data_IF_057537009716
#
_entry.id   IF_057537009716
#
_cell.length_a   1.000
_cell.length_b   1.000
_cell.length_c   1.000
_cell.angle_alpha   90.00
_cell.angle_beta   90.00
_cell.angle_gamma   90.00
#
_symmetry.space_group_name_H-M   'P 1'
#
loop_
_entity.id
_entity.type
_entity.pdbx_description
1 polymer ?
#
# COMPACT_ATOMS: atom_id res chain seq x y z
N UNK A 1 11.89 -0.95 7.95
CA UNK A 1 12.70 -0.07 8.68
C UNK A 1 12.13 1.29 7.90
N UNK A 2 11.39 2.40 8.47
CA UNK A 2 11.10 3.57 8.43
C UNK A 2 12.48 4.42 9.15
N UNK A 3 13.66 4.42 8.67
CA UNK A 3 15.07 5.08 8.64
C UNK A 3 14.93 6.45 8.30
N UNK A 4 15.96 7.34 9.01
CA UNK A 4 16.25 8.18 8.38
C UNK A 4 15.51 9.81 8.49
N UNK A 5 14.60 9.93 9.46
CA UNK A 5 13.88 11.21 10.07
C UNK A 5 14.48 11.61 11.40
N UNK A 6 15.34 12.88 10.85
CA UNK A 6 15.50 14.09 12.25
C UNK A 6 14.64 15.08 11.68
N UNK A 7 13.71 15.50 13.15
CA UNK A 7 12.69 16.37 12.53
C UNK A 7 11.32 15.92 12.32
N UNK A 8 11.17 14.85 11.80
CA UNK A 8 9.80 14.60 10.88
C UNK A 8 8.52 13.62 12.52
N UNK A 9 9.97 13.51 13.12
CA UNK A 9 8.79 12.45 14.20
C UNK A 9 7.58 13.46 15.03
N UNK A 10 6.60 12.94 15.43
CA UNK A 10 5.49 14.10 16.06
C UNK A 10 4.54 12.87 16.52
N UNK A 11 3.45 13.85 16.63
CA UNK A 11 2.04 13.20 17.48
C UNK A 11 1.50 12.78 16.43
N UNK A 12 0.88 11.87 16.68
CA UNK A 12 0.42 10.28 16.07
C UNK A 12 -0.91 10.99 15.36
N UNK A 13 -1.75 11.69 16.07
CA UNK A 13 -3.48 12.30 15.43
C UNK A 13 -2.64 13.19 13.97
N UNK A 14 -1.19 13.46 14.13
CA UNK A 14 -1.12 14.14 12.28
C UNK A 14 -0.46 13.26 11.13
N UNK A 15 -0.17 12.02 12.09
CA UNK A 15 -0.14 10.92 10.81
C UNK A 15 -1.46 10.38 10.62
N UNK A 16 -2.24 10.23 11.44
CA UNK A 16 -4.21 9.73 11.15
C UNK A 16 -4.67 11.13 10.30
N UNK A 17 -4.47 12.48 10.48
CA UNK A 17 -4.88 13.10 9.71
C UNK A 17 -4.41 13.40 8.46
N UNK A 18 -2.72 12.90 8.22
CA UNK A 18 -2.65 13.09 6.82
C UNK A 18 -2.89 11.30 6.28
N UNK A 19 -3.21 10.06 6.85
CA UNK A 19 -4.02 8.98 6.28
C UNK A 19 -5.23 9.57 6.23
N UNK A 20 -6.20 10.34 6.93
CA UNK A 20 -7.51 10.59 5.98
C UNK A 20 -7.48 11.12 4.50
N UNK A 21 -6.55 11.62 4.04
CA UNK A 21 -6.04 12.04 2.67
C UNK A 21 -6.59 10.48 2.07
N UNK A 22 -6.83 9.45 2.17
CA UNK A 22 -6.77 8.22 1.28
C UNK A 22 -8.42 8.40 1.49
N UNK A 23 -9.21 8.42 2.27
CA UNK A 23 -11.03 8.72 2.55
C UNK A 23 -11.49 7.57 1.85
N UNK A 24 -10.68 5.93 1.96
CA UNK A 24 -11.73 5.32 1.76
C UNK A 24 -10.71 4.79 0.18
N UNK A 25 -10.30 5.15 -0.25
CA UNK A 25 -9.11 5.13 -2.05
C UNK A 25 -8.24 4.15 -1.64
N UNK A 26 -8.25 3.28 -2.40
CA UNK A 26 -6.89 2.59 -2.52
C UNK A 26 -5.23 3.44 -2.40
N UNK A 27 -5.41 4.57 -3.35
CA UNK A 27 -4.53 5.01 -3.46
C UNK A 27 -4.95 6.87 -3.54
N UNK A 28 -3.74 7.74 -3.46
CA UNK A 28 -3.77 9.01 -3.61
C UNK A 28 -2.82 9.23 -4.69
N UNK A 29 -3.16 10.78 -5.10
CA UNK A 29 -2.39 11.44 -6.08
C UNK A 29 -0.91 11.70 -5.42
N UNK A 30 0.02 11.24 -6.03
CA UNK A 30 1.36 11.49 -5.17
C UNK A 30 1.96 13.14 -5.09
N UNK A 31 1.31 14.44 -6.09
CA UNK A 31 1.31 15.54 -5.86
C UNK A 31 0.68 15.89 -4.75
N UNK A 32 -0.52 15.78 -4.03
CA UNK A 32 -1.38 16.15 -3.46
C UNK A 32 -0.91 15.75 -1.72
N UNK A 33 -0.36 14.65 -2.14
CA UNK A 33 0.39 13.39 -0.88
C UNK A 33 1.72 14.73 -0.21
N UNK A 34 2.12 14.62 -1.48
CA UNK A 34 3.21 15.43 -1.08
C UNK A 34 3.31 17.08 -0.61
N UNK A 35 2.65 17.91 -0.66
CA UNK A 35 2.01 18.73 -0.79
C UNK A 35 1.54 18.88 0.70
N UNK A 36 0.77 17.88 1.27
CA UNK A 36 0.25 17.78 2.59
C UNK A 36 1.27 16.92 3.84
N UNK A 37 1.83 15.79 3.07
CA UNK A 37 2.57 14.79 4.04
C UNK A 37 4.09 15.75 4.13
N UNK A 38 4.65 16.46 2.77
CA UNK A 38 5.41 17.02 3.12
C UNK A 38 5.64 18.14 4.53
N UNK A 39 4.69 18.79 5.06
CA UNK A 39 4.42 19.86 6.12
C UNK A 39 4.69 19.12 7.58
N UNK A 40 5.53 19.54 7.75
CA UNK A 40 6.09 19.06 9.11
C UNK A 40 5.24 18.98 10.14
N UNK A 41 6.04 17.96 11.71
CA UNK A 41 4.92 17.53 12.64
C UNK A 41 4.94 18.36 13.35
N UNK A 42 4.44 19.71 13.05
CA UNK A 42 3.80 21.68 14.00
C UNK A 42 2.22 21.13 14.38
N UNK A 43 1.72 20.78 15.15
CA UNK A 43 0.48 21.09 15.09
C UNK A 43 -0.57 22.49 14.74
N UNK A 44 0.52 23.31 14.58
CA UNK A 44 0.00 24.72 14.47
C UNK A 44 -0.36 24.71 12.50
N UNK A 45 0.01 23.82 12.20
CA UNK A 45 0.12 23.56 10.45
C UNK A 45 -1.54 23.14 10.31
N UNK A 46 -2.10 22.33 10.92
CA UNK A 46 -3.35 21.17 10.38
C UNK A 46 -4.33 21.85 11.33
N UNK A 47 -5.46 22.08 10.20
CA UNK A 47 -6.99 21.55 11.32
C UNK A 47 -7.47 20.29 11.59
N UNK A 48 -7.73 19.92 12.29
CA UNK A 48 -8.15 18.60 13.24
C UNK A 48 -9.56 18.27 12.83
N UNK A 49 -10.15 19.14 12.41
CA UNK A 49 -11.81 19.38 12.63
C UNK A 49 -12.03 18.00 11.71
N UNK A 50 -11.54 17.47 10.51
CA UNK A 50 -12.09 16.12 9.58
C UNK A 50 -11.85 15.05 10.33
N UNK A 51 -10.61 14.70 11.27
CA UNK A 51 -10.92 13.49 12.33
C UNK A 51 -11.63 13.76 13.49
N UNK A 52 -12.71 12.53 13.88
CA UNK A 52 -13.49 12.30 14.60
C UNK A 52 -12.79 12.18 15.95
N UNK A 53 -13.88 12.71 17.10
CA UNK A 53 -13.38 12.64 18.43
C UNK A 53 -12.73 11.27 19.23
N UNK A 54 -13.01 10.43 17.93
CA UNK A 54 -12.53 8.79 17.98
C UNK A 54 -10.83 8.41 17.84
N UNK A 55 -11.00 9.56 16.65
CA UNK A 55 -9.42 9.36 15.59
C UNK A 55 -8.51 9.96 16.86
N UNK A 56 -8.95 11.42 16.97
CA UNK A 56 -8.26 11.95 18.14
C UNK A 56 -7.93 11.34 19.19
N UNK A 57 -8.76 11.08 19.66
CA UNK A 57 -8.60 9.72 21.21
C UNK A 57 -6.97 8.54 20.70
N UNK A 58 -7.92 7.84 19.86
CA UNK A 58 -6.76 6.78 18.74
C UNK A 58 -5.43 7.72 19.19
N UNK A 59 -5.21 9.04 18.47
CA UNK A 59 -3.73 9.20 18.58
C UNK A 59 -3.15 9.47 19.99
N UNK A 60 -3.75 10.05 20.43
CA UNK A 60 -3.34 10.09 21.81
C UNK A 60 -2.65 9.12 22.35
N UNK A 61 -3.68 7.98 22.72
CA UNK A 61 -3.38 6.56 22.85
C UNK A 61 -2.28 6.04 22.30
N UNK A 62 -1.93 6.85 20.82
CA UNK A 62 -0.80 5.63 20.06
C UNK A 62 0.38 6.81 20.69
N UNK A 63 0.19 7.93 20.53
CA UNK A 63 1.61 8.53 21.37
C UNK A 63 1.91 7.99 22.87
N UNK A 64 0.70 7.60 23.70
CA UNK A 64 1.24 7.12 25.01
C UNK A 64 1.49 5.48 25.06
N UNK A 65 1.16 5.00 23.73
CA UNK A 65 1.86 3.59 23.75
C UNK A 65 3.48 3.42 23.77
N UNK A 66 4.16 4.79 22.88
CA UNK A 66 5.14 4.34 22.81
C UNK A 66 4.99 4.39 21.18
N UNK A 67 4.23 3.84 20.62
CA UNK A 67 3.97 3.94 19.17
C UNK A 67 4.68 5.89 18.15
N UNK A 68 5.75 5.30 17.08
CA UNK A 68 6.41 6.02 16.33
C UNK A 68 5.31 6.51 15.27
N UNK A 69 5.21 8.17 15.26
CA UNK A 69 4.61 8.31 14.40
C UNK A 69 5.63 9.67 13.75
N UNK A 70 5.56 9.21 12.57
CA UNK A 70 6.76 10.34 11.43
C UNK A 70 5.79 10.45 10.48
N UNK A 71 5.90 11.97 9.92
CA UNK A 71 5.36 12.89 9.07
C UNK A 71 5.95 13.89 8.91
N UNK A 72 6.19 14.18 7.50
CA UNK A 72 7.18 15.28 6.90
C UNK A 72 8.06 14.25 5.58
N UNK A 73 8.86 15.31 5.33
CA UNK A 73 10.07 15.25 4.44
C UNK A 73 10.95 14.29 5.28
N UNK A 74 11.78 12.87 5.44
CA UNK A 74 13.29 12.67 5.50
C UNK A 74 14.40 12.95 5.17
N UNK A 75 15.42 12.33 5.20
CA UNK A 75 16.56 13.37 5.15
C UNK A 75 16.96 12.74 3.78
N UNK A 76 16.30 12.29 2.47
CA UNK A 76 16.27 12.00 1.77
C UNK A 76 15.46 12.73 0.27
N UNK A 77 14.96 13.40 1.31
CA UNK A 77 13.73 14.60 0.36
C UNK A 77 12.58 14.02 -0.31
N UNK A 78 12.10 12.44 0.58
CA UNK A 78 11.06 11.83 0.36
C UNK A 78 9.77 12.04 1.77
N UNK A 79 8.53 13.05 0.98
CA UNK A 79 7.08 12.85 1.79
C UNK A 79 7.06 11.48 2.37
N UNK A 80 7.04 11.32 3.52
CA UNK A 80 6.94 9.73 4.86
C UNK A 80 5.74 10.47 5.76
N UNK A 81 4.58 9.36 5.75
CA UNK A 81 3.94 8.89 6.69
C UNK A 81 3.84 8.03 6.80
N UNK A 82 3.94 7.87 8.10
CA UNK A 82 4.76 6.10 9.00
C UNK A 82 3.93 6.00 10.70
N UNK A 83 3.02 5.22 10.44
CA UNK A 83 2.78 4.81 12.09
C UNK A 83 3.46 3.08 12.22
N UNK A 84 4.24 3.42 13.48
CA UNK A 84 4.84 1.86 13.85
C UNK A 84 4.53 1.58 14.83
N UNK A 85 4.14 0.47 15.30
CA UNK A 85 3.06 0.28 16.80
C UNK A 85 3.02 -1.03 16.78
N UNK A 86 2.14 -1.87 17.85
CA UNK A 86 2.43 -3.15 17.77
C UNK A 86 1.35 -3.49 16.43
N UNK A 87 0.60 -4.60 16.03
CA UNK A 87 -0.24 -4.97 15.49
C UNK A 87 -1.31 -4.55 15.31
N UNK A 88 -1.97 -4.79 16.04
CA UNK A 88 -3.45 -4.31 17.01
C UNK A 88 -3.85 -2.71 16.93
N UNK A 89 -1.77 -2.16 17.23
CA UNK A 89 -2.48 -0.76 16.91
C UNK A 89 -2.79 0.08 15.89
N UNK A 90 -2.15 -1.09 14.14
CA UNK A 90 -1.68 -0.49 12.94
C UNK A 90 -3.58 -0.72 12.97
N UNK A 91 -3.79 -1.80 12.69
CA UNK A 91 -4.97 -2.25 12.83
C UNK A 91 -6.46 -1.36 13.15
N UNK A 92 -5.97 -0.75 14.28
CA UNK A 92 -6.78 -0.12 14.98
C UNK A 92 -6.76 1.23 14.17
N UNK A 93 -5.88 1.95 13.57
CA UNK A 93 -5.76 3.04 12.69
C UNK A 93 -6.17 2.78 11.43
N UNK A 94 -6.01 1.85 10.84
CA UNK A 94 -6.76 0.92 9.37
C UNK A 94 -8.03 0.85 9.80
N UNK A 95 -8.53 0.42 10.51
CA UNK A 95 -10.12 0.44 10.66
C UNK A 95 -10.65 1.70 11.18
N UNK A 96 -10.14 2.68 12.08
CA UNK A 96 -10.91 3.73 12.65
C UNK A 96 -10.58 4.69 11.54
N UNK A 97 -9.78 4.91 10.24
CA UNK A 97 -9.84 6.00 9.19
C UNK A 97 -10.32 5.05 8.21
N UNK A 98 -10.90 3.61 8.33
CA UNK A 98 -11.51 2.96 7.00
C UNK A 98 -10.63 2.70 5.85
N UNK A 99 -9.05 2.83 5.82
CA UNK A 99 -8.40 2.44 4.73
C UNK A 99 -8.19 1.65 4.06
N UNK A 100 -8.32 1.61 2.86
CA UNK A 100 -8.19 0.18 1.76
C UNK A 100 -6.58 -0.35 1.91
N UNK A 101 -6.70 -0.71 3.01
CA UNK A 101 -5.28 -1.95 2.79
C UNK A 101 -5.77 -3.23 2.29
N UNK A 102 -4.55 -3.46 1.37
CA UNK A 102 -4.43 -5.13 1.33
C UNK A 102 -5.27 -6.24 1.21
N UNK A 103 -6.19 -6.51 0.98
CA UNK A 103 -6.64 -7.45 1.42
C UNK A 103 -5.22 -8.57 2.69
N UNK A 104 -4.56 -9.26 1.25
CA UNK A 104 -3.84 -9.89 1.91
C UNK A 104 -2.47 -9.21 3.37
N UNK A 105 -2.58 -8.31 3.40
CA UNK A 105 -1.76 -7.36 4.12
C UNK A 105 -2.44 -7.20 5.82
N UNK A 106 -3.72 -7.06 5.26
CA UNK A 106 -4.71 -7.41 6.43
C UNK A 106 -5.20 -8.40 6.90
N UNK A 107 -4.68 -9.21 6.14
CA UNK A 107 -4.86 -11.03 6.97
C UNK A 107 -3.49 -11.16 7.68
N UNK A 108 -1.92 -10.85 7.34
CA UNK A 108 -1.07 -10.68 7.76
C UNK A 108 -1.16 -10.04 8.99
N UNK A 109 -1.87 -9.05 9.15
CA UNK A 109 -1.80 -8.21 10.29
C UNK A 109 -2.41 -8.82 11.61
N UNK A 110 -3.58 -9.25 10.62
CA UNK A 110 -4.45 -10.19 11.82
C UNK A 110 -3.70 -11.07 12.48
N UNK A 111 -2.98 -12.19 11.32
CA UNK A 111 -2.22 -13.12 12.08
C UNK A 111 -1.07 -12.79 12.93
N UNK A 112 -0.57 -11.55 12.38
CA UNK A 112 0.81 -11.22 13.25
C UNK A 112 -0.12 -10.85 14.72
N UNK A 113 -1.44 -10.20 15.15
CA UNK A 113 -2.07 -9.99 16.36
C UNK A 113 -2.33 -11.63 17.04
N UNK A 114 -2.61 -12.24 16.54
CA UNK A 114 -3.04 -13.64 16.72
C UNK A 114 -1.46 -14.55 17.06
N UNK A 115 -0.68 -13.80 16.49
CA UNK A 115 0.92 -14.94 16.99
C UNK A 115 2.09 -13.54 17.66
N UNK A 116 1.31 -12.41 17.51
CA UNK A 116 2.17 -11.57 18.34
C UNK A 116 3.63 -11.89 19.53
N UNK A 117 3.50 -13.42 20.40
CA UNK A 117 4.33 -13.72 21.05
C UNK A 117 5.30 -14.65 20.63
N UNK A 118 5.10 -15.21 19.52
CA UNK A 118 5.88 -16.34 18.37
C UNK A 118 6.89 -15.78 17.94
N UNK A 119 6.64 -14.05 17.38
CA UNK A 119 8.01 -13.30 16.69
C UNK A 119 7.74 -11.70 17.02
N UNK A 120 7.98 -11.46 18.14
CA UNK A 120 7.81 -9.78 18.83
C UNK A 120 8.76 -9.47 17.93
N UNK A 121 7.58 -8.04 17.29
CA UNK A 121 8.40 -7.25 16.62
C UNK A 121 7.12 -5.86 16.47
N UNK A 122 7.90 -4.59 15.91
CA UNK A 122 7.18 -3.90 15.68
C UNK A 122 6.46 -4.02 14.05
N UNK A 123 5.17 -3.47 14.30
CA UNK A 123 4.52 -3.78 12.69
C UNK A 123 4.32 -2.09 12.12
N UNK A 124 4.59 -1.61 11.15
CA UNK A 124 4.93 -0.56 10.12
C UNK A 124 3.44 -0.20 9.55
N UNK A 125 2.76 0.66 9.17
CA UNK A 125 1.88 0.98 8.01
C UNK A 125 2.77 2.55 7.62
N UNK A 126 2.76 2.46 6.06
CA UNK A 126 3.53 3.48 5.16
C UNK A 126 2.54 3.89 4.20
N UNK A 127 2.34 5.34 3.76
CA UNK A 127 2.44 5.30 2.90
C UNK A 127 3.29 5.92 1.85
N UNK A 128 3.60 5.00 0.62
CA UNK A 128 4.37 4.94 -0.27
C UNK A 128 4.36 5.55 -1.64
N UNK A 129 5.19 6.88 -2.17
CA UNK A 129 4.95 7.04 -3.80
C UNK A 129 5.36 5.71 -4.20
N UNK A 130 5.25 5.63 -5.51
CA UNK A 130 5.46 4.42 -6.45
C UNK A 130 5.12 5.56 -7.94
N UNK A 131 5.77 5.47 -8.91
CA UNK A 131 5.58 5.43 -10.16
C UNK A 131 4.99 3.95 -11.24
N UNK A 132 3.59 4.14 -11.25
CA UNK A 132 3.00 3.04 -11.60
C UNK A 132 2.89 3.29 -13.06
N UNK A 133 3.27 1.87 -14.07
CA UNK A 133 2.98 2.48 -15.65
C UNK A 133 2.08 1.81 -16.14
N UNK A 134 1.43 2.03 -17.05
CA UNK A 134 0.05 1.26 -17.81
C UNK A 134 0.66 0.89 -19.23
N UNK A 135 0.34 0.40 -20.24
CA UNK A 135 -0.03 0.26 -21.32
C UNK A 135 -0.50 1.62 -22.21
N UNK A 136 0.03 2.10 -23.08
CA UNK A 136 -0.93 3.43 -23.30
C UNK A 136 -1.92 2.87 -24.67
N UNK A 137 -1.45 1.77 -24.96
CA UNK A 137 -2.26 1.22 -26.08
C UNK A 137 -1.69 -0.42 -26.24
N UNK A 138 -2.78 -1.14 -26.14
CA UNK A 138 -2.66 -2.95 -26.31
C UNK A 138 -1.63 -3.19 -27.38
N UNK A 139 -0.46 -4.34 -26.57
CA UNK A 139 0.14 -4.89 -27.49
C UNK A 139 1.82 -3.78 -27.98
N UNK A 140 1.40 -2.59 -27.26
CA UNK A 140 2.66 -1.97 -27.38
C UNK A 140 3.43 -1.80 -25.98
N UNK A 141 4.78 -1.37 -26.32
CA UNK A 141 5.87 -1.46 -25.29
C UNK A 141 6.16 -0.16 -24.28
N UNK A 142 5.82 0.96 -25.15
CA UNK A 142 5.20 2.28 -24.59
C UNK A 142 4.77 2.11 -23.41
N UNK A 143 4.99 2.09 -22.14
CA UNK A 143 4.25 2.63 -20.84
C UNK A 143 4.03 3.85 -20.89
N UNK A 144 3.13 4.12 -20.48
CA UNK A 144 3.18 5.65 -19.89
C UNK A 144 3.02 5.64 -18.14
N UNK A 145 3.30 6.87 -17.22
CA UNK A 145 3.45 6.36 -15.91
C UNK A 145 3.02 7.74 -15.11
N UNK A 146 2.54 7.04 -14.04
CA UNK A 146 1.68 7.90 -12.88
C UNK A 146 2.18 8.07 -11.98
N UNK A 147 2.56 8.89 -10.87
CA UNK A 147 3.13 8.64 -9.32
C UNK A 147 2.02 8.87 -8.74
N UNK A 148 1.54 7.85 -7.80
CA UNK A 148 0.86 7.99 -6.66
C UNK A 148 1.42 6.87 -5.73
N UNK A 149 0.20 6.84 -4.44
CA UNK A 149 0.78 6.66 -3.14
C UNK A 149 -0.46 5.66 -2.52
N UNK A 150 0.09 4.41 -2.15
CA UNK A 150 -0.55 3.26 -1.73
C UNK A 150 0.15 3.21 -0.27
N UNK A 151 -0.81 2.12 0.15
CA UNK A 151 -0.29 2.05 1.49
C UNK A 151 0.06 0.51 1.66
N UNK A 152 1.33 0.72 2.32
CA UNK A 152 2.05 -0.94 2.76
C UNK A 152 1.88 -1.18 4.72
N UNK A 153 1.64 -2.24 4.54
CA UNK A 153 2.00 -2.78 6.13
C UNK A 153 2.76 -4.05 6.08
N UNK A 154 3.95 -3.61 7.15
CA UNK A 154 4.57 -4.82 7.40
C UNK A 154 4.95 -5.24 8.71
N UNK A 155 5.67 -5.98 9.35
CA UNK A 155 6.51 -6.09 10.64
C UNK A 155 8.12 -5.72 9.84
N UNK A 156 8.37 -4.95 11.21
CA UNK A 156 10.17 -4.38 11.14
C UNK A 156 10.82 -5.63 10.65
N UNK A 157 10.50 -6.73 11.70
CA UNK A 157 11.42 -8.23 10.92
C UNK A 157 10.57 -8.67 9.91
N UNK A 158 10.81 -9.09 9.08
CA UNK A 158 10.58 -9.53 7.81
C UNK A 158 10.58 -10.51 8.14
N UNK A 159 11.28 -11.26 8.81
CA UNK A 159 10.84 -12.68 9.21
C UNK A 159 9.87 -13.39 9.61
N UNK A 160 9.32 -12.18 10.59
CA UNK A 160 7.81 -11.91 11.16
C UNK A 160 6.80 -12.02 10.55
N UNK A 161 6.91 -11.62 9.21
CA UNK A 161 5.75 -11.30 8.29
C UNK A 161 5.01 -12.78 8.21
N UNK A 162 3.56 -13.00 8.35
CA UNK A 162 3.01 -14.60 8.16
C UNK A 162 3.09 -14.56 6.63
N UNK A 163 3.14 -16.32 6.58
CA UNK A 163 2.69 -16.36 5.12
C UNK A 163 0.78 -16.62 5.09
N UNK A 164 0.35 -15.79 3.93
CA UNK A 164 -1.14 -15.50 3.98
C UNK A 164 -1.06 -15.77 1.99
N UNK A 165 -1.61 -16.73 1.91
CA UNK A 165 -2.08 -17.14 0.54
C UNK A 165 -3.32 -15.89 -0.04
N UNK A 166 -2.94 -14.88 -1.36
CA UNK A 166 -3.06 -14.14 -2.17
C UNK A 166 -4.30 -14.67 -3.23
N UNK A 167 -5.27 -15.31 -2.81
CA UNK A 167 -6.03 -15.88 -3.35
C UNK A 167 -7.60 -15.89 -3.19
N UNK A 168 -8.67 -16.66 -3.68
CA UNK A 168 -9.91 -16.05 -3.61
C UNK A 168 -10.63 -16.22 -2.26
N UNK A 169 -10.11 -16.97 -1.68
CA UNK A 169 -10.61 -16.78 -0.01
C UNK A 169 -10.38 -15.78 0.57
N UNK A 170 -9.62 -14.72 -0.05
CA UNK A 170 -9.28 -13.16 1.22
C UNK A 170 -10.22 -12.46 0.15
N UNK A 171 -10.81 -12.53 -1.07
CA UNK A 171 -11.36 -11.54 -1.81
C UNK A 171 -11.55 -11.88 -3.05
N UNK A 172 -12.85 -11.83 -3.42
CA UNK A 172 -13.34 -12.34 -4.54
C UNK A 172 -12.88 -11.72 -5.60
N UNK A 173 -13.50 -11.90 -6.77
CA UNK A 173 -12.83 -11.32 -8.18
C UNK A 173 -14.12 -10.48 -9.27
N UNK A 174 -14.21 -9.85 -9.86
CA UNK A 174 -15.16 -9.08 -11.24
C UNK A 174 -14.28 -8.83 -11.85
N UNK A 175 -15.11 -9.03 -13.34
CA UNK A 175 -14.55 -9.00 -14.60
C UNK A 175 -14.29 -7.37 -14.72
N UNK A 176 -13.56 -6.27 -14.71
CA UNK A 176 -13.35 -5.23 -15.12
C UNK A 176 -13.70 -4.87 -16.56
N UNK A 177 -12.69 -5.65 -17.13
CA UNK A 177 -12.52 -5.06 -18.49
C UNK A 177 -12.74 -6.54 -19.43
N UNK A 178 -13.20 -6.57 -20.42
CA UNK A 178 -12.74 -8.27 -21.38
C UNK A 178 -12.26 -7.36 -22.10
N UNK A 179 -10.55 -8.56 -22.51
CA UNK A 179 -9.42 -8.52 -23.59
C UNK A 179 -10.03 -9.03 -24.61
N UNK A 180 -10.72 -10.02 -25.17
CA UNK A 180 -11.69 -10.45 -25.85
C UNK A 180 -9.87 -11.09 -27.00
N UNK A 181 -9.25 -11.67 -25.74
CA UNK A 181 -8.34 -12.93 -26.74
C UNK A 181 -6.64 -11.83 -26.69
N UNK A 182 -7.08 -10.97 -26.28
CA UNK A 182 -5.55 -10.10 -26.22
C UNK A 182 -4.82 -10.12 -24.93
N UNK A 183 -3.73 -10.47 -24.89
CA UNK A 183 -2.69 -10.27 -24.17
C UNK A 183 -2.66 -8.73 -23.11
N UNK A 184 -2.56 -8.09 -22.53
CA UNK A 184 -2.01 -7.24 -21.91
C UNK A 184 -0.81 -6.68 -21.48
N UNK A 185 -0.19 -7.78 -21.57
CA UNK A 185 1.18 -7.95 -20.41
C UNK A 185 1.89 -8.53 -21.08
N UNK A 186 1.60 -8.92 -22.66
CA UNK A 186 2.30 -9.23 -23.60
C UNK A 186 4.48 -8.90 -23.96
N UNK A 187 3.93 -7.48 -23.83
CA UNK A 187 4.52 -6.44 -23.93
C UNK A 187 4.97 -5.40 -22.67
N UNK A 188 5.73 -5.90 -21.71
CA UNK A 188 5.98 -5.02 -20.20
C UNK A 188 7.68 -4.66 -20.41
N UNK A 189 7.79 -3.50 -20.07
CA UNK A 189 9.27 -3.18 -19.71
C UNK A 189 9.85 -4.36 -18.77
N UNK A 190 11.39 -4.75 -18.78
CA UNK A 190 11.64 -5.62 -18.12
C UNK A 190 11.84 -5.59 -16.74
N UNK A 191 12.05 -4.61 -16.56
CA UNK A 191 12.08 -3.92 -15.01
C UNK A 191 10.40 -4.73 -14.23
N UNK A 192 9.51 -4.72 -15.16
CA UNK A 192 8.54 -5.09 -14.54
C UNK A 192 8.26 -6.68 -14.04
N UNK A 193 8.86 -6.99 -14.45
CA UNK A 193 9.17 -8.72 -14.82
C UNK A 193 10.29 -9.43 -13.70
N UNK A 194 10.73 -8.40 -12.76
CA UNK A 194 11.67 -8.80 -12.08
C UNK A 194 10.95 -9.33 -10.53
N UNK A 195 10.08 -8.73 -10.40
CA UNK A 195 9.03 -8.59 -9.04
C UNK A 195 7.71 -9.56 -9.21
N UNK A 196 7.82 -10.40 -7.27
CA UNK A 196 6.63 -10.68 -7.21
C UNK A 196 5.11 -9.92 -7.32
N UNK A 197 4.08 -10.19 -7.97
CA UNK A 197 2.75 -9.64 -8.17
C UNK A 197 1.91 -10.20 -7.25
N UNK A 198 0.56 -9.24 -6.56
CA UNK A 198 -0.20 -9.88 -5.86
C UNK A 198 -1.51 -9.94 -6.90
N UNK A 199 -1.42 -10.84 -8.28
CA UNK A 199 -2.26 -11.09 -8.97
C UNK A 199 -1.89 -12.01 -9.79
N UNK A 200 -2.62 -12.61 -10.53
CA UNK A 200 -2.42 -13.70 -11.50
C UNK A 200 -1.99 -13.11 -12.84
N UNK A 201 -1.34 -13.96 -13.65
CA UNK A 201 -1.40 -12.57 -14.77
C UNK A 201 -0.28 -13.68 -16.01
N UNK A 202 -0.19 -13.79 -17.43
CA UNK A 202 0.83 -13.54 -18.16
C UNK A 202 2.09 -13.79 -17.83
N UNK A 203 2.28 -13.08 -17.32
CA UNK A 203 3.57 -12.79 -16.86
C UNK A 203 4.37 -14.20 -15.93
N UNK A 204 5.78 -14.26 -16.37
CA UNK A 204 6.03 -15.61 -15.45
C UNK A 204 6.58 -15.09 -14.30
N UNK A 205 5.94 -16.51 -13.31
CA UNK A 205 5.98 -15.70 -11.73
C UNK A 205 6.94 -15.49 -11.24
N UNK A 206 7.55 -14.55 -10.19
CA UNK A 206 8.67 -14.41 -9.56
C UNK A 206 8.40 -14.53 -8.21
N UNK A 207 8.84 -15.60 -7.42
CA UNK A 207 8.93 -16.27 -5.69
C UNK A 207 9.22 -14.84 -5.13
N UNK A 208 8.45 -14.96 -4.54
CA UNK A 208 8.51 -13.53 -2.97
C UNK A 208 8.96 -14.36 -2.15
N UNK A 209 9.61 -15.29 -1.91
CA UNK A 209 10.25 -15.84 -0.80
C UNK A 209 11.80 -16.02 -1.66
N UNK A 210 12.61 -15.41 -0.75
CA UNK A 210 13.78 -14.92 -0.82
C UNK A 210 14.84 -15.50 0.44
N UNK A 211 15.99 -15.63 0.17
CA UNK A 211 16.90 -16.36 1.35
C UNK A 211 17.50 -15.32 2.07
N UNK A 212 17.31 -15.71 3.24
CA UNK A 212 17.91 -14.27 4.05
C UNK A 212 18.99 -15.17 5.38
N UNK A 213 19.72 -14.75 5.50
CA UNK A 213 20.53 -14.16 6.80
C UNK A 213 20.64 -13.36 8.21
N UNK A 214 21.17 -13.85 8.88
CA UNK A 214 20.90 -12.31 10.60
C UNK A 214 19.35 -12.00 10.51
N UNK A 215 19.32 -12.87 10.34
CA UNK A 215 17.53 -12.74 11.12
C UNK A 215 17.62 -13.22 11.97
N UNK A 216 16.62 -12.22 13.12
CA UNK A 216 16.55 -12.00 14.79
C UNK A 216 16.20 -13.54 15.24
N UNK A 217 14.99 -14.30 14.44
CA UNK A 217 14.45 -15.49 14.84
C UNK A 217 15.08 -16.51 14.22
N UNK A 218 16.00 -16.28 13.48
CA UNK A 218 17.29 -17.83 12.77
C UNK A 218 16.51 -18.15 11.35
N UNK A 219 15.25 -17.24 10.92
CA UNK A 219 14.72 -17.59 9.54
C UNK A 219 15.52 -18.08 8.57
N UNK A 220 15.53 -18.90 7.60
CA UNK A 220 16.51 -19.37 6.75
C UNK A 220 16.40 -18.45 5.00
N UNK A 221 14.71 -18.09 5.38
CA UNK A 221 13.73 -16.80 4.24
C UNK A 221 13.14 -16.20 4.78
N UNK A 222 12.98 -15.18 3.85
CA UNK A 222 11.83 -14.14 4.14
C UNK A 222 11.09 -13.67 2.94
N UNK A 223 9.88 -13.22 3.12
CA UNK A 223 9.02 -12.38 2.43
C UNK A 223 8.81 -11.38 1.67
N UNK A 224 9.65 -11.32 0.33
CA UNK A 224 8.85 -9.56 -0.26
C UNK A 224 7.87 -9.22 -0.18
N UNK A 225 7.37 -8.06 -0.41
CA UNK A 225 6.20 -7.38 -0.54
C UNK A 225 5.87 -7.74 -1.86
N UNK A 226 4.27 -8.09 -2.44
CA UNK A 226 4.00 -8.20 -3.67
C UNK A 226 3.55 -7.08 -4.37
N UNK A 227 3.58 -6.74 -5.13
CA UNK A 227 3.70 -5.43 -6.15
C UNK A 227 2.06 -5.30 -6.31
N UNK A 228 1.39 -4.60 -6.11
CA UNK A 228 0.11 -4.32 -6.83
C UNK A 228 -0.39 -4.04 -8.46
N UNK A 229 -1.36 -4.13 -8.71
CA UNK A 229 -1.35 -3.38 -9.67
C UNK A 229 -3.59 -2.61 -9.86
N UNK A 230 -3.27 -1.42 -9.87
CA UNK A 230 -5.29 -1.10 -10.00
C UNK A 230 -5.27 -0.81 -11.27
N UNK A 231 -7.07 -0.83 -11.77
CA UNK A 231 -7.82 -0.46 -12.85
C UNK A 231 -8.89 -0.17 -11.97
N UNK A 232 -8.94 1.49 -12.66
CA UNK A 232 -10.62 1.91 -11.95
C UNK A 232 -10.32 2.39 -10.67
N UNK A 233 -9.22 2.59 -9.96
CA UNK A 233 -8.94 2.53 -8.85
C UNK A 233 -9.32 1.51 -7.81
N UNK A 234 -9.29 0.20 -8.32
CA UNK A 234 -9.53 -1.00 -7.89
C UNK A 234 -8.34 -2.11 -7.69
N UNK A 235 -8.14 -2.72 -7.08
CA UNK A 235 -6.80 -3.59 -7.19
C UNK A 235 -7.63 -4.16 -7.76
N UNK A 236 -6.11 -5.27 -9.09
CA UNK A 236 -6.01 -6.16 -9.90
C UNK A 236 -5.58 -7.77 -9.13
N UNK A 237 -6.53 -8.60 -9.21
CA UNK A 237 -6.92 -9.74 -9.02
C UNK A 237 -6.15 -11.03 -10.26
N UNK A 238 -6.64 -10.56 -11.47
CA UNK A 238 -6.16 -11.41 -12.43
C UNK A 238 -5.99 -10.31 -14.05
N UNK A 239 -4.85 -10.56 -14.50
CA UNK A 239 -4.91 -10.02 -15.96
C UNK A 239 -4.45 -11.10 -17.09
N UNK A 240 -5.33 -11.64 -17.87
CA UNK A 240 -4.94 -12.63 -18.57
C UNK A 240 -5.47 -12.40 -20.32
N UNK A 241 -5.95 -13.23 -21.29
CA UNK A 241 -6.68 -13.10 -22.38
C UNK A 241 -8.27 -13.45 -22.22
N UNK A 242 -8.77 -13.06 -21.27
CA UNK A 242 -10.13 -13.15 -21.33
C UNK A 242 -10.75 -12.38 -20.29
N UNK A 243 -9.75 -11.32 -19.50
CA UNK A 243 -10.00 -9.75 -19.01
C UNK A 243 -8.92 -9.16 -18.13
N UNK A 244 -9.47 -8.22 -17.44
CA UNK A 244 -8.27 -7.40 -16.22
C UNK A 244 -10.02 -7.82 -15.24
N UNK A 245 -9.41 -8.77 -13.87
CA UNK A 245 -10.46 -8.69 -12.75
C UNK A 245 -10.16 -8.07 -11.83
N UNK A 246 -11.03 -7.43 -11.12
CA UNK A 246 -10.49 -6.46 -9.80
C UNK A 246 -11.39 -7.14 -8.58
N UNK A 247 -10.96 -6.48 -7.15
CA UNK A 247 -12.19 -7.23 -6.37
C UNK A 247 -13.22 -6.79 -6.60
N UNK A 248 -14.18 -7.94 -6.12
CA UNK A 248 -15.60 -8.13 -6.19
C UNK A 248 -16.14 -6.75 -5.19
N UNK A 249 -15.71 -6.58 -4.64
CA UNK A 249 -16.41 -5.42 -3.53
C UNK A 249 -15.91 -3.87 -3.77
N UNK A 250 -15.19 -3.96 -4.87
CA UNK A 250 -14.71 -2.42 -5.61
C UNK A 250 -15.69 -2.04 -6.77
N UNK A 251 -15.39 -0.64 -6.14
CA UNK A 251 -16.42 -0.21 -7.19
C UNK A 251 -15.52 0.64 -8.79
N UNK A 252 -15.41 0.64 -9.74
CA UNK A 252 -15.16 1.79 -10.48
C UNK A 252 -15.01 2.91 -10.74
N UNK A 253 -13.99 3.82 -10.54
CA UNK A 253 -14.53 4.70 -10.08
C UNK A 253 -14.24 5.90 -11.76
N UNK A 254 -15.55 6.30 -11.98
CA UNK A 254 -15.22 7.37 -13.15
C UNK A 254 -14.81 8.62 -13.23
N UNK A 255 -14.23 8.71 -12.02
CA UNK A 255 -14.34 10.26 -11.19
C UNK A 255 -12.68 10.97 -10.91
N UNK A 256 -12.05 9.87 -11.16
CA UNK A 256 -10.58 10.51 -10.39
C UNK A 256 -9.86 11.24 -11.96
N UNK A 257 -10.26 12.85 -11.59
CA UNK A 257 -9.42 13.97 -12.02
C UNK A 257 -8.38 13.95 -11.05
N UNK A 258 -7.28 12.84 -11.69
CA UNK A 258 -6.00 13.21 -11.26
C UNK A 258 -5.85 14.59 -12.40
N UNK A 259 -5.53 15.32 -11.93
CA UNK A 259 -4.98 16.35 -13.57
C UNK A 259 -3.17 15.92 -14.18
N UNK A 260 -3.68 14.76 -15.00
CA UNK A 260 -2.58 13.76 -15.31
C UNK A 260 -3.25 12.59 -15.59
N UNK A 261 -4.34 11.84 -16.25
CA UNK A 261 -4.50 11.00 -16.57
C UNK A 261 -5.13 10.11 -16.10
N UNK A 262 -6.55 9.96 -15.73
CA UNK A 262 -7.57 8.94 -15.17
C UNK A 262 -9.31 9.49 -16.53
N UNK A 263 -8.87 8.62 -17.32
CA UNK A 263 -10.13 8.10 -18.11
C UNK A 263 -10.10 6.60 -17.70
N UNK A 264 -11.43 5.93 -17.31
CA UNK A 264 -10.72 4.57 -16.85
C UNK A 264 -10.98 3.80 -17.64
N UNK A 265 -9.85 3.16 -18.19
CA UNK A 265 -9.48 2.47 -19.70
C UNK A 265 -8.23 1.47 -19.15
N UNK A 266 -7.47 2.12 -18.13
CA UNK A 266 -6.08 1.51 -18.45
C UNK A 266 -5.67 1.22 -16.82
N UNK A 267 -4.85 -0.64 -17.06
CA UNK A 267 -4.18 -1.05 -15.56
C UNK A 267 -3.00 -0.98 -15.75
N UNK A 268 -2.62 -0.24 -14.59
CA UNK A 268 -1.61 0.43 -13.60
C UNK A 268 -0.98 -0.62 -13.10
N UNK A 269 0.11 -0.99 -13.61
CA UNK A 269 1.09 -2.01 -12.54
C UNK A 269 2.64 -1.17 -11.88
N UNK A 270 3.03 -1.60 -10.66
CA UNK A 270 3.84 -0.92 -9.77
C UNK A 270 5.22 -0.75 -10.42
N UNK A 271 6.16 0.15 -9.78
CA UNK A 271 7.62 -0.06 -10.08
C UNK A 271 8.09 0.64 -8.65
#
# INVERSE_FOLDING_TARGET
MAGGCTGCLGPCKIVLLKYSLFNGSAFVNSPDFKAFVGLGPTESLYDFGVLSDEALALGEALDASGAICQSGNNKWGSATNVVTGTAQEVMNVIKMLNLSVAPQMMRELEVGIEQAEKCVTKWNMIGITRLFQYPTSAGDAKFAKIPAVDLNVFPDYTECRPVVANDDSLVGSKLALATNGEDLLSKVPEILTLFPYSFTSSLTPVSRVVSASNTNYGASTVLEPLLRAYYGACRVRAVNTTGVYIEDTCEISGNLRVDGAFSGRHSVVQH
#
